data_IF_901395153412
#
_entry.id   IF_901395153412
#
_cell.length_a   1.000
_cell.length_b   1.000
_cell.length_c   1.000
_cell.angle_alpha   90.00
_cell.angle_beta   90.00
_cell.angle_gamma   90.00
#
_symmetry.space_group_name_H-M   'P 1'
#
loop_
_entity.id
_entity.type
_entity.pdbx_description
1 polymer ?
#
# COMPACT_ATOMS: atom_id res chain seq x y z
N UNK A 1 -25.24 13.68 -29.58
CA UNK A 1 -25.22 12.40 -29.08
C UNK A 1 -23.41 12.22 -28.74
N UNK A 2 -23.51 12.54 -27.31
CA UNK A 2 -21.52 12.75 -26.73
C UNK A 2 -21.70 10.89 -26.42
N UNK A 3 -20.73 10.28 -27.18
CA UNK A 3 -20.20 9.23 -27.34
C UNK A 3 -19.63 8.61 -26.08
N UNK A 4 -19.95 7.92 -25.17
CA UNK A 4 -19.45 7.49 -23.62
C UNK A 4 -18.23 6.99 -23.69
N UNK A 5 -17.02 7.18 -24.22
CA UNK A 5 -15.98 6.65 -24.34
C UNK A 5 -15.21 6.11 -23.02
N UNK A 6 -15.85 4.78 -23.08
CA UNK A 6 -15.09 4.08 -21.92
C UNK A 6 -14.13 2.96 -22.02
N UNK A 7 -13.06 3.07 -21.32
CA UNK A 7 -12.15 2.11 -21.36
C UNK A 7 -12.24 0.28 -21.71
N UNK A 8 -11.59 0.18 -22.68
CA UNK A 8 -11.55 -1.64 -22.85
C UNK A 8 -11.64 -2.24 -21.57
N UNK A 9 -12.07 -3.31 -21.36
CA UNK A 9 -12.12 -4.68 -19.93
C UNK A 9 -10.80 -5.03 -19.67
N UNK A 10 -9.95 -5.47 -20.80
CA UNK A 10 -8.85 -5.30 -20.31
C UNK A 10 -7.85 -4.48 -20.06
N UNK A 11 -8.50 -2.69 -20.41
CA UNK A 11 -7.70 -2.25 -19.68
C UNK A 11 -8.10 -1.76 -18.42
N UNK A 12 -8.92 -2.23 -18.20
CA UNK A 12 -10.09 -1.87 -16.62
C UNK A 12 -9.40 -2.81 -15.73
N UNK A 13 -8.81 -4.27 -16.01
CA UNK A 13 -8.31 -5.65 -15.53
C UNK A 13 -6.67 -5.43 -15.69
N UNK A 14 -5.96 -5.13 -16.51
CA UNK A 14 -4.54 -4.75 -16.07
C UNK A 14 -4.47 -3.28 -15.14
N UNK A 15 -5.18 -2.51 -14.95
CA UNK A 15 -5.25 -1.29 -14.65
C UNK A 15 -5.32 -1.61 -12.90
N UNK A 16 -6.37 -2.29 -12.39
CA UNK A 16 -6.58 -3.21 -11.02
C UNK A 16 -5.46 -4.01 -10.66
N UNK A 17 -4.84 -4.66 -11.45
CA UNK A 17 -3.97 -6.05 -11.25
C UNK A 17 -2.22 -5.03 -11.08
N UNK A 18 -2.24 -4.17 -11.95
CA UNK A 18 -1.11 -2.95 -11.37
C UNK A 18 -1.06 -2.36 -10.24
N UNK A 19 -2.40 -1.63 -9.77
CA UNK A 19 -2.78 -1.12 -8.58
C UNK A 19 -2.60 -2.06 -7.33
N UNK A 20 -3.17 -2.99 -7.50
CA UNK A 20 -3.18 -4.20 -6.27
C UNK A 20 -1.93 -4.50 -6.40
N UNK A 21 -0.87 -4.95 -7.15
CA UNK A 21 0.29 -4.99 -6.86
C UNK A 21 1.32 -3.90 -6.25
N UNK A 22 1.25 -2.80 -6.47
CA UNK A 22 1.74 -1.71 -6.00
C UNK A 22 1.19 -1.60 -4.35
N UNK A 23 0.06 -1.85 -4.37
CA UNK A 23 -0.52 -1.46 -3.09
C UNK A 23 0.08 -2.64 -1.55
N UNK A 24 0.37 -3.42 -2.41
CA UNK A 24 0.33 -5.04 -1.80
C UNK A 24 2.30 -4.35 -1.50
N UNK A 25 2.94 -4.26 -2.26
CA UNK A 25 4.15 -4.07 -2.13
C UNK A 25 4.73 -2.99 -1.49
N UNK A 26 3.64 -1.86 -1.36
CA UNK A 26 3.99 -1.24 -0.21
C UNK A 26 3.84 -1.29 1.04
N UNK A 27 2.62 -2.09 1.11
CA UNK A 27 1.92 -2.26 2.45
C UNK A 27 3.11 -3.61 3.25
N UNK A 28 3.70 -4.87 2.62
CA UNK A 28 4.93 -5.53 2.93
C UNK A 28 6.03 -4.93 3.11
N UNK A 29 6.68 -3.93 2.16
CA UNK A 29 7.79 -2.86 2.40
C UNK A 29 7.65 -2.23 3.96
N UNK A 30 6.40 -1.34 3.64
CA UNK A 30 6.33 -0.90 5.14
C UNK A 30 5.98 -1.25 6.26
N UNK A 31 5.50 -2.61 6.49
CA UNK A 31 5.39 -3.51 7.40
C UNK A 31 6.79 -3.98 7.52
N UNK A 32 7.85 -4.40 7.07
CA UNK A 32 9.02 -5.02 6.74
C UNK A 32 10.31 -3.92 7.08
N UNK A 33 9.95 -2.64 6.87
CA UNK A 33 11.06 -1.91 7.37
C UNK A 33 10.83 -1.90 8.91
N UNK A 34 9.52 -1.18 9.38
CA UNK A 34 9.06 -1.13 10.21
C UNK A 34 9.21 -2.07 11.91
N UNK A 35 9.32 -3.11 11.19
CA UNK A 35 9.22 -4.42 11.71
C UNK A 35 11.02 -4.70 11.85
N UNK A 36 11.99 -4.77 10.86
CA UNK A 36 13.45 -4.75 11.16
C UNK A 36 14.09 -3.74 12.08
N UNK A 37 13.53 -2.58 11.48
CA UNK A 37 13.65 -1.11 12.44
C UNK A 37 13.18 -1.44 13.88
N UNK A 38 12.21 -2.27 13.86
CA UNK A 38 11.81 -2.99 15.65
C UNK A 38 13.06 -3.13 16.50
N UNK A 39 13.16 -4.88 15.44
CA UNK A 39 14.36 -5.54 16.13
C UNK A 39 15.73 -5.08 16.03
N UNK A 40 16.40 -3.81 15.41
CA UNK A 40 17.29 -3.29 15.95
C UNK A 40 17.36 -2.63 17.14
N UNK A 41 15.76 -2.22 17.62
CA UNK A 41 16.08 -1.56 18.31
C UNK A 41 15.58 -2.68 20.04
N UNK A 42 14.97 -3.69 19.90
CA UNK A 42 14.22 -4.72 20.31
C UNK A 42 15.51 -5.56 21.19
N UNK A 43 15.04 -6.46 22.50
CA UNK A 43 15.29 -7.77 22.77
C UNK A 43 14.90 -8.98 21.95
N UNK A 44 15.77 -9.72 20.98
CA UNK A 44 15.21 -10.85 20.21
C UNK A 44 14.56 -11.75 21.02
N UNK A 45 13.24 -11.65 20.46
CA UNK A 45 12.37 -13.17 21.19
C UNK A 45 11.55 -12.89 22.78
N UNK A 46 11.24 -11.55 23.02
CA UNK A 46 11.08 -11.18 23.95
C UNK A 46 9.57 -10.07 23.74
N UNK A 47 8.67 -9.83 24.46
CA UNK A 47 7.63 -8.72 24.78
C UNK A 47 8.04 -7.86 23.90
N UNK A 48 9.05 -6.96 24.10
CA UNK A 48 9.71 -5.50 22.92
C UNK A 48 9.68 -6.16 21.78
N UNK A 49 10.17 -7.41 21.17
CA UNK A 49 10.03 -7.37 20.12
C UNK A 49 8.57 -7.77 19.22
N UNK A 50 7.75 -8.09 20.12
CA UNK A 50 6.57 -8.21 19.76
C UNK A 50 5.40 -6.95 19.78
N UNK A 51 5.79 -5.97 20.29
CA UNK A 51 5.47 -4.90 20.40
C UNK A 51 6.21 -4.07 19.51
N UNK A 52 7.42 -4.06 18.79
CA UNK A 52 7.82 -3.38 17.59
C UNK A 52 7.00 -4.23 16.69
N UNK A 53 6.85 -5.46 16.22
CA UNK A 53 6.41 -6.11 15.56
C UNK A 53 4.56 -5.60 15.19
N UNK A 54 3.70 -5.25 16.28
CA UNK A 54 2.41 -4.59 16.43
C UNK A 54 2.29 -3.18 15.79
N UNK A 55 3.81 -2.66 16.11
CA UNK A 55 4.03 -0.97 15.57
C UNK A 55 4.13 -1.42 14.08
N UNK A 56 4.68 -2.11 13.45
CA UNK A 56 5.17 -2.63 12.31
C UNK A 56 3.87 -2.56 11.35
N UNK A 57 2.97 -3.45 12.29
CA UNK A 57 0.85 -3.61 11.88
C UNK A 57 0.65 -2.74 11.60
N UNK A 58 0.55 -1.45 12.55
CA UNK A 58 0.46 -0.39 12.39
C UNK A 58 0.56 0.50 11.07
N UNK A 59 2.22 0.69 11.46
CA UNK A 59 2.87 1.16 10.12
C UNK A 59 1.70 0.53 8.63
N UNK A 60 1.81 -0.57 8.63
CA UNK A 60 1.13 -1.16 7.43
C UNK A 60 -0.41 -0.62 7.24
N UNK A 61 -1.39 -0.88 8.15
CA UNK A 61 -2.42 -0.21 8.14
C UNK A 61 -2.55 1.17 7.54
N UNK A 62 -2.18 1.51 8.45
CA UNK A 62 -2.22 3.20 7.75
C UNK A 62 -1.59 3.66 6.08
N UNK A 63 -0.23 2.58 6.01
CA UNK A 63 0.21 2.91 4.42
C UNK A 63 -0.81 2.10 3.01
N UNK A 64 -1.67 0.76 3.90
CA UNK A 64 -2.80 0.46 2.95
C UNK A 64 -3.63 1.33 2.88
N UNK A 65 -4.33 1.87 4.22
CA UNK A 65 -5.48 3.27 4.12
C UNK A 65 -5.37 4.38 3.23
N UNK A 66 -3.98 4.46 3.39
CA UNK A 66 -3.27 5.82 2.22
C UNK A 66 -3.67 5.63 1.03
N UNK A 67 -3.42 4.33 0.45
CA UNK A 67 -3.59 3.92 -0.59
C UNK A 67 -4.67 3.81 -1.10
N UNK A 68 -5.68 2.91 -0.66
CA UNK A 68 -6.97 3.15 -0.84
C UNK A 68 -7.76 4.58 -0.93
N UNK A 69 -7.71 5.31 -0.01
CA UNK A 69 -7.94 7.27 -0.10
C UNK A 69 -7.13 7.25 -1.03
N UNK A 70 -6.34 7.49 -1.59
CA UNK A 70 -5.32 8.24 -2.90
C UNK A 70 -6.16 7.41 -4.01
N UNK A 71 -6.42 5.91 -4.17
CA UNK A 71 -7.48 5.57 -5.28
C UNK A 71 -8.92 6.34 -5.49
N UNK A 72 -9.22 6.76 -4.08
CA UNK A 72 -10.39 7.54 -4.46
C UNK A 72 -10.78 8.98 -4.66
N UNK A 73 -9.56 9.37 -3.89
CA UNK A 73 -9.65 11.06 -4.78
C UNK A 73 -8.49 11.07 -5.67
N UNK A 74 -8.42 10.16 -6.93
CA UNK A 74 -7.17 10.44 -7.82
C UNK A 74 -7.74 9.04 -8.52
N UNK A 75 -8.15 9.45 -10.38
CA UNK A 75 -8.35 8.43 -11.00
C UNK A 75 -7.25 7.81 -11.91
N UNK A 76 -5.90 7.85 -10.93
CA UNK A 76 -5.07 7.38 -11.11
C UNK A 76 -4.67 6.09 -11.33
N UNK A 77 -4.30 4.66 -11.80
CA UNK A 77 -4.83 3.75 -11.53
C UNK A 77 -2.84 2.87 -10.81
N UNK A 78 -2.70 4.24 -9.41
CA UNK A 78 -1.48 3.80 -9.12
C UNK A 78 -2.04 4.70 -7.31
N UNK A 79 -1.33 3.67 -6.15
CA UNK A 79 -1.39 3.30 -4.92
C UNK A 79 -0.49 4.86 -4.73
N UNK A 80 -0.18 5.41 -5.61
CA UNK A 80 0.65 6.95 -5.16
C UNK A 80 0.13 8.22 -4.94
N UNK A 81 0.34 8.47 -4.07
CA UNK A 81 -0.55 10.42 -3.78
C UNK A 81 0.16 11.14 -4.93
N UNK A 82 1.23 10.90 -5.28
CA UNK A 82 2.24 11.39 -6.32
C UNK A 82 1.46 11.77 -7.73
N UNK A 83 1.17 12.66 -8.07
CA UNK A 83 0.92 12.39 -9.61
C UNK A 83 2.58 12.24 -10.71
N UNK A 84 2.03 11.19 -11.18
CA UNK A 84 2.56 10.98 -12.67
C UNK A 84 3.66 9.88 -12.09
N UNK A 85 3.28 8.84 -11.17
CA UNK A 85 3.81 7.49 -11.05
C UNK A 85 2.94 6.29 -11.56
#
# INVERSE_FOLDING_TARGET
>A
MSEINLPDAETVVKTAKTYGRDLLERTLSTFLQAFIGGIVVTTPLDGSMWYAAGAGGVGAVLALGKGLIARWRDVTNSASLAKGV
#
